data_IF_078867777290
#
_entry.id   IF_078867777290
#
_cell.length_a   1.000
_cell.length_b   1.000
_cell.length_c   1.000
_cell.angle_alpha   90.00
_cell.angle_beta   90.00
_cell.angle_gamma   90.00
#
_symmetry.space_group_name_H-M   'P 1'
#
loop_
_entity.id
_entity.type
_entity.pdbx_description
1 polymer ?
#
# COMPACT_ATOMS: atom_id res chain seq x y z
N UNK A 1 -19.97 2.53 19.54
CA UNK A 1 -20.03 1.05 19.15
C UNK A 1 -19.05 0.46 19.40
N UNK A 2 -18.23 0.12 21.21
CA UNK A 2 -17.12 -0.37 21.76
C UNK A 2 -16.81 -1.89 20.59
N UNK A 3 -16.26 -1.70 20.20
CA UNK A 3 -15.06 -2.37 19.92
C UNK A 3 -14.23 -3.42 20.21
N UNK A 4 -14.70 -4.82 21.06
CA UNK A 4 -14.25 -5.63 22.51
C UNK A 4 -12.85 -5.40 21.23
N UNK A 5 -11.67 -5.93 22.18
CA UNK A 5 -10.20 -5.78 21.45
C UNK A 5 -10.08 -7.47 20.81
N UNK A 6 -9.93 -8.09 20.14
CA UNK A 6 -9.53 -9.31 19.97
C UNK A 6 -8.16 -9.75 20.70
N UNK A 7 -7.97 -10.73 21.14
CA UNK A 7 -6.94 -10.98 21.98
C UNK A 7 -5.57 -11.20 20.74
N UNK A 8 -4.44 -10.25 21.65
CA UNK A 8 -3.12 -10.01 21.28
C UNK A 8 -2.60 -11.46 21.21
N UNK A 9 -2.57 -12.10 19.92
CA UNK A 9 -1.03 -13.02 19.74
C UNK A 9 0.31 -12.82 19.82
N UNK A 10 0.57 -13.76 20.77
CA UNK A 10 1.77 -13.61 20.84
C UNK A 10 3.01 -13.51 20.06
N UNK A 11 3.77 -11.80 20.16
CA UNK A 11 4.33 -11.58 19.29
C UNK A 11 5.96 -11.81 18.89
N UNK A 12 6.28 -12.76 19.56
CA UNK A 12 7.28 -13.95 19.72
C UNK A 12 7.75 -14.40 18.19
N UNK A 13 6.60 -15.16 17.39
CA UNK A 13 6.99 -15.57 16.14
C UNK A 13 6.50 -15.18 14.96
N UNK A 14 6.35 -13.79 14.78
CA UNK A 14 6.11 -13.62 13.57
C UNK A 14 7.34 -12.75 12.88
N UNK A 15 7.90 -13.68 11.89
CA UNK A 15 8.30 -13.10 10.43
C UNK A 15 7.80 -12.49 9.63
N UNK A 16 7.93 -11.08 9.90
CA UNK A 16 6.75 -10.50 9.58
C UNK A 16 6.57 -10.43 7.99
N UNK A 17 7.58 -10.13 7.60
CA UNK A 17 7.42 -9.92 5.72
C UNK A 17 7.45 -11.39 5.18
N UNK A 18 7.97 -12.59 5.48
CA UNK A 18 8.10 -13.32 4.90
C UNK A 18 6.36 -14.45 4.64
N UNK A 19 6.21 -14.44 3.60
CA UNK A 19 4.73 -15.19 3.12
C UNK A 19 4.83 -16.41 2.84
N UNK A 20 4.35 -17.60 3.13
CA UNK A 20 4.09 -19.16 1.78
C UNK A 20 2.66 -18.99 1.70
N UNK A 21 2.43 -19.13 0.89
CA UNK A 21 1.26 -19.71 -0.18
C UNK A 21 1.24 -20.82 -0.69
N UNK A 22 -0.05 -21.57 -0.53
CA UNK A 22 -0.04 -23.05 -1.29
C UNK A 22 -1.10 -22.89 -2.12
N UNK A 23 -1.10 -23.23 -3.12
CA UNK A 23 -2.44 -23.10 -4.30
C UNK A 23 -2.28 -24.49 -4.84
N UNK A 24 -3.83 -25.19 -5.32
CA UNK A 24 -4.32 -26.15 -6.00
C UNK A 24 -4.45 -25.62 -7.54
N UNK A 25 -3.72 -26.52 -8.45
CA UNK A 25 -4.04 -26.23 -9.67
C UNK A 25 -5.33 -27.01 -10.27
N UNK A 26 -6.17 -25.93 -10.78
CA UNK A 26 -7.32 -26.67 -11.24
C UNK A 26 -7.67 -27.21 -12.27
N UNK A 27 -8.29 -27.94 -13.50
CA UNK A 27 -8.33 -28.47 -14.52
C UNK A 27 -8.22 -27.41 -15.50
N UNK A 28 -8.77 -26.54 -15.10
CA UNK A 28 -8.81 -25.47 -16.14
C UNK A 28 -7.29 -24.70 -16.28
N UNK A 29 -6.66 -24.97 -15.41
CA UNK A 29 -5.03 -24.65 -15.33
C UNK A 29 -4.42 -25.31 -15.79
N UNK A 30 -4.19 -26.35 -16.03
CA UNK A 30 -3.74 -27.47 -16.40
C UNK A 30 -3.05 -26.89 -17.17
N UNK A 31 -1.34 -27.33 -17.82
CA UNK A 31 -0.78 -26.75 -19.19
C UNK A 31 -0.40 -26.04 -18.77
N UNK A 32 -0.53 -24.90 -17.72
CA UNK A 32 0.08 -23.14 -17.82
C UNK A 32 1.53 -23.39 -17.30
N UNK A 33 2.09 -22.61 -17.25
CA UNK A 33 3.15 -22.49 -16.74
C UNK A 33 3.36 -21.78 -15.19
N UNK A 34 4.03 -22.56 -14.35
CA UNK A 34 3.80 -22.18 -12.98
C UNK A 34 4.06 -20.37 -12.93
N UNK A 35 5.19 -19.77 -13.57
CA UNK A 35 5.04 -18.03 -13.73
C UNK A 35 3.16 -17.73 -14.98
N UNK A 36 3.18 -17.94 -15.41
CA UNK A 36 1.89 -17.82 -16.01
C UNK A 36 0.51 -17.80 -14.64
N UNK A 37 0.29 -19.02 -14.09
CA UNK A 37 -0.18 -19.46 -12.97
C UNK A 37 0.16 -18.38 -11.79
N UNK A 38 0.88 -17.96 -11.30
CA UNK A 38 1.28 -17.34 -10.49
C UNK A 38 0.73 -15.58 -10.80
N UNK A 39 1.23 -15.20 -12.30
CA UNK A 39 0.91 -14.17 -12.54
C UNK A 39 -0.69 -13.61 -12.92
N UNK A 40 -1.71 -14.06 -12.93
CA UNK A 40 -2.99 -14.44 -13.05
C UNK A 40 -3.07 -14.14 -11.31
N UNK A 41 -2.52 -14.53 -10.35
CA UNK A 41 -2.29 -14.29 -9.29
C UNK A 41 -2.17 -13.15 -8.44
N UNK A 42 -1.99 -11.99 -9.66
CA UNK A 42 -1.13 -11.06 -9.06
C UNK A 42 0.47 -10.63 -8.85
N UNK A 43 1.25 -11.86 -9.06
CA UNK A 43 2.65 -12.03 -8.84
C UNK A 43 3.36 -11.05 -10.01
N UNK A 44 3.63 -10.18 -9.57
CA UNK A 44 4.58 -9.14 -10.54
C UNK A 44 5.33 -9.00 -10.89
N UNK A 45 6.01 -8.97 -12.82
CA UNK A 45 6.96 -9.72 -12.99
C UNK A 45 8.30 -9.83 -12.09
N UNK A 46 8.65 -8.55 -11.34
CA UNK A 46 9.48 -8.20 -10.18
C UNK A 46 9.77 -9.41 -9.50
N UNK A 47 8.50 -9.82 -8.60
CA UNK A 47 8.61 -11.27 -7.86
C UNK A 47 8.78 -12.51 -8.87
N UNK A 48 8.18 -12.11 -10.12
CA UNK A 48 8.63 -13.61 -10.90
C UNK A 48 9.99 -13.98 -10.73
N UNK A 49 10.77 -12.68 -10.98
CA UNK A 49 12.38 -12.48 -11.14
C UNK A 49 13.39 -13.02 -10.16
N UNK A 50 12.16 -12.57 -9.08
CA UNK A 50 13.38 -13.16 -7.68
C UNK A 50 12.88 -14.81 -7.71
N UNK A 51 11.61 -15.52 -7.56
CA UNK A 51 11.48 -17.13 -7.41
C UNK A 51 12.63 -17.36 -8.60
N UNK A 52 12.73 -16.93 -9.43
CA UNK A 52 13.57 -17.90 -10.48
C UNK A 52 15.17 -17.68 -10.37
N UNK A 53 15.76 -16.70 -9.67
CA UNK A 53 16.70 -16.46 -9.01
C UNK A 53 17.50 -17.97 -7.37
N UNK A 54 16.28 -18.11 -6.87
CA UNK A 54 16.23 -19.53 -6.08
C UNK A 54 14.93 -20.19 -5.95
N UNK A 55 15.01 -21.38 -6.67
CA UNK A 55 14.42 -22.76 -6.74
C UNK A 55 13.72 -22.98 -5.77
N UNK A 56 13.77 -23.07 -4.12
CA UNK A 56 13.59 -23.04 -2.81
C UNK A 56 12.08 -22.85 -2.93
N UNK A 57 12.28 -21.48 -3.48
CA UNK A 57 11.31 -20.47 -3.09
C UNK A 57 9.75 -20.66 -3.93
N UNK A 58 9.61 -21.59 -4.83
CA UNK A 58 8.72 -22.38 -5.57
C UNK A 58 9.19 -23.83 -5.47
N UNK A 59 7.71 -24.42 -5.18
CA UNK A 59 7.78 -26.03 -5.14
C UNK A 59 6.58 -26.55 -5.31
N UNK A 60 6.48 -27.51 -6.13
CA UNK A 60 5.16 -28.15 -6.94
C UNK A 60 5.14 -29.69 -6.23
N UNK A 61 4.68 -29.84 -5.55
CA UNK A 61 4.16 -30.96 -4.67
C UNK A 61 5.77 -31.34 -3.87
N UNK A 62 6.14 -30.27 -3.30
CA UNK A 62 7.09 -30.30 -2.32
C UNK A 62 8.69 -30.46 -3.01
N UNK A 63 8.85 -30.41 -4.60
CA UNK A 63 9.99 -30.31 -4.89
C UNK A 63 10.04 -29.03 -5.72
N UNK A 64 11.44 -28.61 -5.22
CA UNK A 64 12.05 -27.26 -5.66
C UNK A 64 11.52 -27.48 -7.43
N UNK A 65 11.49 -26.44 -7.63
CA UNK A 65 10.81 -26.07 -9.20
C UNK A 65 10.83 -24.86 -9.55
N UNK A 66 11.78 -24.59 -11.25
CA UNK A 66 11.58 -23.66 -11.83
C UNK A 66 9.94 -22.62 -12.03
N UNK A 67 9.88 -21.51 -12.43
CA UNK A 67 8.88 -21.10 -12.59
C UNK A 67 8.21 -21.04 -14.12
N UNK A 68 8.95 -21.50 -15.34
CA UNK A 68 8.55 -22.66 -16.33
C UNK A 68 8.26 -23.70 -16.79
N UNK A 69 7.67 -24.22 -15.43
CA UNK A 69 7.71 -25.84 -14.97
C UNK A 69 6.05 -25.56 -15.20
N UNK A 70 5.45 -26.37 -16.22
CA UNK A 70 3.93 -26.66 -17.08
C UNK A 70 3.45 -27.55 -15.57
N UNK A 71 2.18 -26.99 -15.66
CA UNK A 71 1.34 -27.52 -14.20
C UNK A 71 0.37 -28.43 -14.90
N UNK A 72 -0.25 -29.75 -13.74
CA UNK A 72 -1.17 -30.76 -14.27
C UNK A 72 -2.47 -30.16 -12.85
N UNK A 73 -3.32 -30.82 -13.27
CA UNK A 73 -4.56 -30.96 -12.42
C UNK A 73 -3.95 -31.70 -11.22
N UNK A 74 -4.53 -31.31 -9.87
CA UNK A 74 -4.02 -31.67 -8.41
C UNK A 74 -2.74 -30.75 -7.75
N UNK A 75 -1.77 -30.62 -9.08
CA UNK A 75 -0.44 -30.17 -8.30
C UNK A 75 -1.19 -29.00 -7.58
N UNK A 76 0.00 -29.21 -6.40
CA UNK A 76 0.35 -28.29 -5.29
C UNK A 76 1.56 -27.49 -5.55
N UNK A 77 1.07 -25.58 -5.33
CA UNK A 77 2.12 -24.76 -5.29
C UNK A 77 2.01 -24.38 -4.51
N UNK A 78 3.33 -24.36 -3.70
CA UNK A 78 3.90 -23.72 -2.77
C UNK A 78 5.00 -22.94 -3.09
N UNK A 79 4.66 -21.53 -2.61
CA UNK A 79 5.54 -20.05 -3.01
C UNK A 79 6.05 -19.58 -1.63
N UNK A 80 7.53 -19.20 -1.59
CA UNK A 80 7.70 -19.05 -0.42
C UNK A 80 8.37 -17.04 -0.87
N UNK A 81 7.76 -16.59 -0.42
CA UNK A 81 8.04 -14.74 -0.85
C UNK A 81 8.80 -14.59 1.07
N UNK A 82 10.10 -14.36 0.68
CA UNK A 82 10.94 -14.16 1.76
C UNK A 82 11.88 -12.52 1.49
N UNK A 83 11.95 -11.79 2.78
CA UNK A 83 12.57 -10.53 2.66
C UNK A 83 13.91 -10.97 3.10
N UNK A 84 14.99 -10.46 2.34
CA UNK A 84 16.18 -10.63 2.53
C UNK A 84 17.17 -9.34 3.19
N UNK A 85 16.54 -8.49 3.15
CA UNK A 85 16.78 -7.28 3.46
C UNK A 85 15.57 -5.85 4.16
N UNK A 86 16.50 -4.96 5.33
CA UNK A 86 15.28 -4.10 5.68
C UNK A 86 15.56 -3.10 4.91
N UNK A 87 14.76 -2.07 5.43
CA UNK A 87 14.92 -0.53 4.74
C UNK A 87 15.91 -0.10 5.14
N UNK A 88 17.18 0.34 4.44
CA UNK A 88 18.36 0.35 5.19
C UNK A 88 18.88 1.85 5.58
N UNK A 89 17.84 2.72 5.37
CA UNK A 89 17.61 4.38 5.53
C UNK A 89 15.75 5.35 6.41
N UNK A 90 15.48 3.53 7.27
CA UNK A 90 14.55 3.91 7.88
C UNK A 90 14.66 3.63 9.49
N UNK A 91 15.15 4.54 10.22
CA UNK A 91 15.75 4.29 11.62
C UNK A 91 14.45 4.01 12.42
N UNK A 92 14.67 2.74 13.21
CA UNK A 92 13.44 2.37 14.15
C UNK A 92 13.22 3.35 15.46
N UNK A 93 12.04 4.11 15.37
CA UNK A 93 11.76 5.22 16.60
C UNK A 93 10.36 5.14 17.04
N UNK A 94 10.44 5.03 18.17
CA UNK A 94 9.17 5.07 19.05
C UNK A 94 8.42 6.11 18.63
N UNK A 95 7.72 6.48 17.68
CA UNK A 95 6.45 7.21 17.66
C UNK A 95 5.05 6.69 18.18
N UNK A 96 3.89 7.72 18.40
CA UNK A 96 2.56 7.76 18.78
C UNK A 96 2.27 6.63 17.07
N UNK A 97 1.69 5.56 17.41
CA UNK A 97 1.14 4.51 15.99
C UNK A 97 -0.52 4.23 16.10
N UNK A 98 -1.18 4.57 15.24
CA UNK A 98 -2.36 4.15 15.59
C UNK A 98 -2.55 3.14 14.74
N UNK A 99 -2.90 1.46 14.84
CA UNK A 99 -3.30 0.44 14.07
C UNK A 99 -5.06 0.23 13.73
N UNK A 100 -5.17 0.47 12.99
CA UNK A 100 -6.64 0.39 12.77
C UNK A 100 -7.00 -0.72 12.52
N UNK A 101 -6.36 -1.99 11.46
CA UNK A 101 -6.31 -3.15 10.78
C UNK A 101 -5.30 -3.84 10.91
N UNK A 102 -5.05 -4.60 10.73
CA UNK A 102 -3.72 -5.57 10.26
C UNK A 102 -4.13 -7.28 10.53
N UNK A 103 -3.76 -7.62 9.05
CA UNK A 103 -3.60 -9.21 9.20
C UNK A 103 -1.93 -9.63 8.49
N UNK A 104 -1.71 -10.64 7.92
CA UNK A 104 -0.80 -11.23 7.32
C UNK A 104 -0.35 -10.48 6.14
N UNK A 105 -1.15 -9.30 5.39
CA UNK A 105 -0.62 -9.27 4.28
C UNK A 105 -0.97 -7.69 3.74
N UNK A 106 -1.92 -6.94 5.00
CA UNK A 106 -1.31 -5.65 4.86
C UNK A 106 -1.46 -5.21 6.64
N UNK A 107 -1.29 -4.01 7.02
CA UNK A 107 -1.59 -2.66 7.89
C UNK A 107 -2.17 -1.71 7.65
N UNK A 108 -3.06 -1.59 8.08
CA UNK A 108 -3.86 0.34 7.85
C UNK A 108 -3.57 0.98 9.11
N UNK A 109 -2.85 2.08 9.30
CA UNK A 109 -2.16 3.40 10.54
C UNK A 109 -3.29 4.29 10.15
N UNK A 110 -4.09 4.87 11.13
CA UNK A 110 -4.16 5.72 10.92
C UNK A 110 -3.38 7.00 11.53
N UNK A 111 -2.67 7.79 10.65
CA UNK A 111 -1.62 8.77 10.06
C UNK A 111 -2.07 10.18 10.85
N UNK A 112 -1.41 10.54 11.81
CA UNK A 112 -1.60 11.85 12.45
C UNK A 112 -1.53 12.70 11.42
N UNK A 113 -1.51 14.32 11.79
CA UNK A 113 -1.16 15.35 11.36
C UNK A 113 -0.26 15.59 11.44
N UNK A 114 1.09 16.57 11.12
CA UNK A 114 2.81 16.85 11.46
C UNK A 114 3.46 15.53 10.92
N UNK A 115 3.40 14.50 10.63
CA UNK A 115 3.63 13.43 10.13
C UNK A 115 3.61 12.75 9.10
N UNK A 116 5.03 12.90 8.57
CA UNK A 116 5.39 12.44 7.01
C UNK A 116 5.55 11.38 6.79
N UNK A 117 5.01 10.34 5.63
CA UNK A 117 4.91 8.84 5.59
C UNK A 117 6.31 8.55 5.20
N UNK A 118 7.14 9.02 4.70
CA UNK A 118 8.60 8.95 4.68
C UNK A 118 9.35 9.61 5.31
N UNK A 119 11.00 9.59 6.04
CA UNK A 119 12.47 10.33 5.79
C UNK A 119 12.66 11.04 4.64
N UNK A 120 12.41 12.31 5.52
CA UNK A 120 12.86 13.28 4.17
C UNK A 120 13.19 14.73 4.58
N UNK A 121 14.23 15.54 4.64
CA UNK A 121 14.58 16.64 4.88
C UNK A 121 13.96 17.20 5.78
N UNK A 122 14.90 17.36 6.81
CA UNK A 122 13.83 17.88 8.30
C UNK A 122 12.96 17.03 8.99
N UNK A 123 13.12 15.75 8.49
CA UNK A 123 12.23 14.73 9.15
C UNK A 123 12.46 13.45 8.82
N UNK A 124 14.23 13.21 9.52
CA UNK A 124 14.65 11.83 8.96
C UNK A 124 14.40 10.83 10.31
N UNK A 125 13.28 11.46 11.48
CA UNK A 125 12.98 10.82 12.18
C UNK A 125 11.54 10.59 12.69
N UNK A 126 10.82 11.32 12.05
CA UNK A 126 9.49 11.27 12.91
C UNK A 126 8.47 10.89 11.63
N UNK A 127 8.67 10.29 11.10
CA UNK A 127 7.98 9.83 9.70
C UNK A 127 7.19 8.46 10.52
N UNK A 128 5.83 8.10 9.49
CA UNK A 128 5.29 6.72 9.99
C UNK A 128 6.09 5.69 9.28
N UNK A 129 6.88 5.76 8.52
CA UNK A 129 8.12 4.18 8.67
C UNK A 129 8.86 4.28 9.50
N UNK A 130 9.60 5.13 10.09
CA UNK A 130 10.20 5.03 11.66
C UNK A 130 9.78 4.39 12.66
N UNK A 131 8.10 4.99 12.80
CA UNK A 131 6.65 4.33 13.97
C UNK A 131 7.35 3.06 13.62
N UNK A 132 6.59 2.51 12.56
CA UNK A 132 6.25 1.47 11.63
C UNK A 132 7.69 0.26 12.11
N UNK A 133 8.72 0.90 11.23
CA UNK A 133 10.45 0.28 11.75
C UNK A 133 10.58 -0.03 13.11
N UNK A 134 10.10 0.91 14.52
CA UNK A 134 10.15 0.52 15.51
C UNK A 134 8.79 -0.35 15.86
N UNK A 135 7.52 -0.58 15.88
CA UNK A 135 6.90 -1.18 15.66
C UNK A 135 7.63 -3.10 15.55
N UNK A 136 7.96 -3.19 14.27
CA UNK A 136 8.70 -4.52 13.94
C UNK A 136 9.95 -4.85 14.15
N UNK A 137 10.61 -4.21 14.67
CA UNK A 137 12.21 -3.86 15.23
C UNK A 137 12.14 -5.60 15.65
N UNK A 138 11.46 -5.95 16.37
CA UNK A 138 11.85 -7.29 17.08
C UNK A 138 11.23 -8.72 15.74
N UNK A 139 10.67 -8.62 15.10
CA UNK A 139 9.94 -9.28 13.81
C UNK A 139 10.91 -9.76 12.60
N UNK A 140 12.25 -9.15 12.65
CA UNK A 140 13.49 -10.22 11.14
C UNK A 140 13.00 -9.01 10.53
N UNK A 141 12.99 -8.81 8.98
CA UNK A 141 13.87 -7.60 8.02
C UNK A 141 12.30 -7.34 7.98
N UNK A 142 12.46 -5.30 8.08
CA UNK A 142 10.96 -4.76 7.58
C UNK A 142 11.36 -4.14 6.62
N UNK A 143 10.20 -3.73 5.31
CA UNK A 143 10.50 -3.10 4.21
C UNK A 143 8.91 -2.03 4.25
N UNK A 144 9.48 -0.89 4.51
CA UNK A 144 8.36 -0.35 4.37
C UNK A 144 7.83 -0.01 2.75
N UNK A 145 6.38 -0.48 2.75
CA UNK A 145 6.14 -0.61 1.63
C UNK A 145 4.51 0.58 1.77
N UNK A 146 4.06 1.51 1.49
CA UNK A 146 2.83 2.63 1.67
C UNK A 146 2.58 2.87 0.20
N UNK A 147 0.97 1.95 -0.19
CA UNK A 147 0.66 2.28 -0.91
C UNK A 147 -0.12 3.42 -1.23
N UNK A 148 -0.05 4.30 -0.27
CA UNK A 148 -0.66 5.29 -0.84
C UNK A 148 -0.05 6.70 -0.03
N UNK A 149 0.29 7.62 -0.09
CA UNK A 149 1.14 8.97 0.03
C UNK A 149 -0.06 9.50 0.98
N UNK A 150 -0.04 10.29 1.72
CA UNK A 150 -0.65 11.57 2.34
C UNK A 150 0.57 12.52 2.75
N UNK A 151 0.31 13.67 2.47
CA UNK A 151 0.74 14.73 3.13
C UNK A 151 1.42 15.18 4.43
N UNK A 152 2.65 15.55 4.62
CA UNK A 152 3.02 15.99 6.28
C UNK A 152 1.49 16.38 7.16
N UNK A 153 0.82 17.27 6.80
CA UNK A 153 -0.50 17.54 7.60
C UNK A 153 -1.59 17.20 7.19
N UNK A 154 -1.96 15.96 6.51
CA UNK A 154 -3.16 15.61 6.04
C UNK A 154 -3.06 14.51 7.40
N UNK A 155 -4.09 13.97 7.89
CA UNK A 155 -4.55 12.87 8.60
C UNK A 155 -5.51 12.12 7.93
N UNK A 156 -5.54 10.61 8.73
CA UNK A 156 -5.84 9.43 7.76
C UNK A 156 -5.48 8.21 7.95
N UNK A 157 -6.30 7.65 6.74
CA UNK A 157 -5.99 6.27 6.41
C UNK A 157 -5.07 5.66 5.80
N UNK A 158 -3.86 5.31 5.49
CA UNK A 158 -2.73 4.49 5.08
C UNK A 158 -2.66 3.23 4.67
N UNK A 159 -2.42 2.37 4.16
CA UNK A 159 -2.29 1.51 3.68
C UNK A 159 -0.98 0.65 3.10
N UNK A 160 -0.60 -0.22 4.48
CA UNK A 160 1.09 -0.43 4.41
C UNK A 160 0.95 -2.35 3.78
N UNK A 161 1.73 -2.57 2.82
CA UNK A 161 1.45 -3.92 2.14
C UNK A 161 3.17 -4.08 3.31
N UNK A 162 2.40 -5.69 3.78
CA UNK A 162 3.32 -6.15 4.60
C UNK A 162 4.30 -7.16 3.45
N UNK A 163 4.24 -7.11 2.27
CA UNK A 163 4.94 -8.47 1.64
C UNK A 163 4.96 -8.08 0.36
N UNK A 164 6.03 -8.17 -0.62
CA UNK A 164 6.25 -8.04 -1.73
C UNK A 164 4.58 -7.93 -3.18
N UNK A 165 3.78 -9.34 -2.57
CA UNK A 165 3.09 -9.54 -3.37
C UNK A 165 1.47 -8.97 -2.67
N UNK A 166 1.20 -8.43 -1.61
CA UNK A 166 0.25 -7.26 -1.48
C UNK A 166 0.77 -6.09 -1.94
N UNK A 167 1.78 -6.08 -1.78
CA UNK A 167 2.31 -4.38 -2.58
C UNK A 167 1.96 -4.77 -4.08
N UNK A 168 2.50 -5.64 -4.95
CA UNK A 168 2.16 -5.49 -6.04
C UNK A 168 0.65 -5.57 -6.94
N UNK A 169 -0.06 -6.45 -5.69
CA UNK A 169 -2.02 -6.59 -5.57
C UNK A 169 -1.96 -4.81 -5.47
N UNK A 170 -1.77 -4.43 -4.56
CA UNK A 170 -2.46 -3.06 -3.85
C UNK A 170 -1.83 -1.84 -5.24
N UNK A 171 -0.55 -2.13 -5.63
CA UNK A 171 -0.66 -1.30 -6.65
C UNK A 171 -1.07 -1.03 -8.32
N UNK A 172 -1.79 -2.81 -8.97
CA UNK A 172 -2.42 -3.00 -9.34
C UNK A 172 -3.85 -2.17 -9.39
N UNK A 173 -4.40 -2.57 -8.37
CA UNK A 173 -5.73 -2.21 -8.07
C UNK A 173 -5.69 -0.13 -8.04
N UNK A 174 -4.84 -0.07 -7.44
CA UNK A 174 -4.43 1.66 -7.57
C UNK A 174 -4.46 2.19 -8.97
N UNK A 175 -3.62 1.37 -9.71
CA UNK A 175 -3.25 1.61 -11.73
C UNK A 175 -4.69 1.36 -12.11
N UNK A 176 -5.75 0.23 -11.58
CA UNK A 176 -7.24 0.35 -11.78
C UNK A 176 -8.14 1.17 -11.37
N UNK A 177 -7.80 1.94 -10.43
CA UNK A 177 -8.62 3.33 -9.78
C UNK A 177 -9.61 2.12 -8.84
N UNK A 178 -9.06 1.10 -8.70
CA UNK A 178 -9.93 -0.12 -7.38
C UNK A 178 -9.99 0.41 -5.98
N UNK A 179 -9.33 1.22 -6.04
CA UNK A 179 -9.14 1.49 -4.25
C UNK A 179 -9.93 3.20 -4.50
N UNK A 180 -11.12 3.54 -3.83
CA UNK A 180 -11.92 4.70 -3.57
C UNK A 180 -11.15 5.19 -2.89
N UNK A 181 -10.45 6.49 -2.54
CA UNK A 181 -9.90 7.38 -1.80
C UNK A 181 -10.89 8.99 -1.38
N UNK A 182 -11.84 8.51 -0.26
CA UNK A 182 -12.01 10.31 0.14
C UNK A 182 -11.66 10.71 1.18
N UNK A 183 -11.78 11.99 1.10
CA UNK A 183 -10.95 12.87 1.98
C UNK A 183 -12.42 13.71 2.89
N UNK A 184 -12.00 14.22 3.86
CA UNK A 184 -12.48 15.58 4.41
C UNK A 184 -11.91 16.83 4.41
N UNK A 185 -12.50 17.92 4.22
CA UNK A 185 -11.88 19.20 4.37
C UNK A 185 -12.26 19.96 4.60
N UNK A 186 -11.55 21.27 5.66
CA UNK A 186 -12.64 22.07 6.28
C UNK A 186 -12.28 23.32 5.37
N UNK A 187 -12.64 24.19 4.26
CA UNK A 187 -12.26 24.57 3.41
C UNK A 187 -13.41 26.63 3.73
N UNK A 188 -12.51 27.37 3.87
CA UNK A 188 -13.04 29.16 4.13
C UNK A 188 -14.13 29.03 2.74
N UNK A 189 -15.37 30.27 3.13
CA UNK A 189 -16.24 30.61 2.60
C UNK A 189 -17.44 29.43 2.52
N UNK A 190 -18.29 29.63 1.88
CA UNK A 190 -19.50 29.32 1.66
C UNK A 190 -19.04 28.60 -0.73
N UNK A 191 -19.37 27.28 -0.35
CA UNK A 191 -18.72 26.77 -1.50
C UNK A 191 -20.06 26.66 -1.93
N UNK A 192 -20.46 27.37 -3.17
CA UNK A 192 -21.77 27.09 -4.67
C UNK A 192 -20.73 26.83 -5.92
N UNK A 193 -21.34 26.10 -6.56
CA UNK A 193 -22.29 25.18 -6.40
C UNK A 193 -21.80 23.79 -5.24
N UNK A 194 -22.97 23.25 -4.31
CA UNK A 194 -22.97 22.46 -3.13
C UNK A 194 -22.19 21.55 -3.62
N UNK A 195 -22.32 21.33 -4.65
CA UNK A 195 -21.48 19.84 -5.22
C UNK A 195 -21.06 19.87 -6.71
N UNK A 196 -19.65 19.50 -7.08
CA UNK A 196 -19.50 19.42 -8.62
C UNK A 196 -17.96 18.56 -8.64
N UNK A 197 -17.49 18.62 -10.19
CA UNK A 197 -16.56 18.15 -10.44
C UNK A 197 -15.69 19.27 -11.49
N UNK A 198 -14.67 19.31 -10.22
CA UNK A 198 -13.11 19.96 -10.69
C UNK A 198 -12.27 19.31 -11.55
N UNK A 199 -11.72 19.79 -12.91
CA UNK A 199 -11.12 18.78 -13.91
C UNK A 199 -10.07 19.99 -13.88
N UNK A 200 -9.01 19.88 -13.65
CA UNK A 200 -7.83 21.19 -13.66
C UNK A 200 -6.69 20.06 -13.54
N UNK A 201 -5.82 19.80 -14.54
CA UNK A 201 -4.72 19.57 -14.61
C UNK A 201 -3.59 20.14 -13.98
N UNK A 202 -2.83 19.04 -13.46
CA UNK A 202 -1.26 19.80 -12.65
C UNK A 202 -0.33 19.30 -13.09
N UNK A 203 0.47 20.45 -13.36
CA UNK A 203 2.05 20.22 -13.77
C UNK A 203 2.96 20.96 -12.20
N UNK A 204 4.40 21.01 -11.99
CA UNK A 204 4.98 20.85 -11.30
C UNK A 204 5.05 23.01 -11.61
N UNK A 205 4.96 23.61 -10.55
CA UNK A 205 5.25 24.96 -10.70
C UNK A 205 6.86 25.46 -11.14
N UNK A 206 6.84 26.11 -12.53
CA UNK A 206 8.29 26.28 -12.35
C UNK A 206 9.24 26.87 -11.20
N UNK A 207 10.08 26.49 -11.46
CA UNK A 207 11.35 26.69 -10.28
C UNK A 207 10.85 26.33 -8.69
N UNK A 208 9.40 25.73 -8.27
CA UNK A 208 9.94 25.04 -7.08
C UNK A 208 9.71 23.28 -7.47
N UNK A 209 10.57 22.94 -6.22
CA UNK A 209 10.59 21.75 -6.03
C UNK A 209 9.38 20.68 -5.57
N UNK A 210 8.50 22.03 -5.08
CA UNK A 210 7.08 21.57 -4.12
C UNK A 210 5.90 21.82 -4.70
N UNK A 211 5.58 22.88 -4.88
CA UNK A 211 4.39 23.61 -5.76
C UNK A 211 4.26 22.69 -6.84
N UNK A 212 2.82 22.61 -7.07
CA UNK A 212 1.93 22.22 -8.31
C UNK A 212 1.13 23.31 -8.45
N UNK A 213 1.15 23.58 -9.91
CA UNK A 213 0.15 24.91 -10.91
C UNK A 213 -0.69 24.30 -11.30
N UNK A 214 -1.96 24.74 -12.00
CA UNK A 214 -2.89 24.40 -13.04
C UNK A 214 -1.81 24.70 -14.23
N UNK A 215 -1.71 23.22 -15.04
CA UNK A 215 -1.44 23.74 -16.79
C UNK A 215 -2.28 22.82 -17.27
N UNK A 216 -3.00 23.57 -18.16
CA UNK A 216 -4.00 22.85 -19.36
C UNK A 216 -3.22 22.30 -20.76
N UNK A 217 -1.47 22.94 -20.48
CA UNK A 217 -0.55 22.04 -21.75
C UNK A 217 -0.11 20.95 -21.45
N UNK A 218 0.63 21.05 -20.63
CA UNK A 218 1.38 20.10 -20.07
C UNK A 218 1.10 19.27 -18.75
N UNK A 219 -0.14 19.56 -18.05
CA UNK A 219 -0.14 19.25 -16.88
C UNK A 219 -0.97 17.51 -16.91
N UNK A 220 -0.86 16.77 -16.06
CA UNK A 220 -1.01 15.50 -15.57
C UNK A 220 -2.52 15.83 -15.17
N UNK A 221 -3.27 15.17 -16.27
CA UNK A 221 -5.30 14.89 -15.52
C UNK A 221 -5.20 14.59 -14.06
N UNK A 222 -6.02 15.94 -13.39
CA UNK A 222 -6.13 15.40 -11.88
C UNK A 222 -7.76 15.59 -12.17
N UNK A 223 -8.88 15.24 -11.60
CA UNK A 223 -9.91 15.19 -11.10
C UNK A 223 -10.54 15.15 -9.88
N UNK A 224 -10.97 15.60 -9.21
CA UNK A 224 -11.81 15.63 -7.80
C UNK A 224 -13.29 16.36 -7.92
N UNK A 225 -14.21 14.77 -7.20
CA UNK A 225 -15.59 15.20 -7.31
C UNK A 225 -15.37 16.05 -5.87
N UNK A 226 -16.52 16.75 -5.51
CA UNK A 226 -16.67 17.70 -4.14
C UNK A 226 -18.43 17.41 -3.69
N UNK A 227 -18.29 17.44 -2.70
CA UNK A 227 -19.53 17.21 -2.42
C UNK A 227 -19.86 18.47 -0.87
N UNK A 228 -20.44 19.74 -0.65
CA UNK A 228 -20.44 20.33 0.59
C UNK A 228 -21.33 19.78 1.66
N UNK A 229 -20.39 19.15 2.89
CA UNK A 229 -21.23 18.22 4.23
C UNK A 229 -22.41 19.45 5.20
N UNK A 230 -21.87 20.28 5.19
CA UNK A 230 -21.66 21.19 5.75
C UNK A 230 -21.59 22.65 5.70
N UNK A 231 -22.07 24.05 6.24
CA UNK A 231 -22.21 25.09 6.51
C UNK A 231 -22.10 26.18 7.78
N UNK A 232 -20.91 26.34 8.13
CA UNK A 232 -20.77 26.54 9.21
C UNK A 232 -19.95 28.18 9.71
N UNK A 233 -20.10 29.49 9.75
CA UNK A 233 -19.34 30.30 10.33
C UNK A 233 -18.19 30.67 9.19
N UNK A 234 -18.60 30.97 8.19
CA UNK A 234 -18.22 31.08 6.90
C UNK A 234 -17.08 29.99 6.68
N UNK A 235 -17.04 28.79 6.63
CA UNK A 235 -16.56 27.33 6.40
C UNK A 235 -17.17 26.63 5.68
N UNK A 236 -17.07 25.48 5.19
CA UNK A 236 -17.72 24.83 4.90
C UNK A 236 -16.99 23.64 4.74
N UNK A 237 -17.79 22.43 5.22
CA UNK A 237 -16.93 20.95 5.58
C UNK A 237 -17.55 20.26 4.38
N UNK A 238 -16.43 19.85 3.20
CA UNK A 238 -16.44 19.33 2.45
C UNK A 238 -16.12 17.63 1.95
N UNK A 239 -16.81 16.74 1.54
CA UNK A 239 -15.99 15.29 1.19
C UNK A 239 -15.78 15.61 -0.17
N UNK A 240 -14.56 14.83 -0.59
CA UNK A 240 -13.79 14.91 -1.66
C UNK A 240 -12.74 13.40 -1.86
N UNK A 241 -13.74 13.01 -3.78
CA UNK A 241 -12.79 12.34 -3.65
C UNK A 241 -12.18 11.75 -5.37
N UNK A 242 -10.93 11.44 -5.08
CA UNK A 242 -9.93 12.00 -6.39
C UNK A 242 -10.35 10.41 -6.92
N UNK A 243 -10.06 10.90 -8.28
CA UNK A 243 -10.02 9.93 -9.20
C UNK A 243 -8.23 9.24 -9.41
#
# INVERSE_FOLDING_TARGET
LSFHGRPQKNLKERHFMDRTLTYTVSIEESDLRADQFLSRRGFSSHLLTRLRKNMEHLLINGTPSRTNTHLHEGDILTVHIVEEHSSYHVPPVKLPLSIVYEDEDILVANKPAKMPIHPSMDNYYNSLANALAWYYRDSGNFIFRCTNRLDRDTSGLTVIAKNMLSSAVLSDMAVRHAITREYLAIVRGVVTPASGTITAPLSRKPGSIIERCVDFEHGERAVTHYKTLETKNGHSLVSLQLE
#
